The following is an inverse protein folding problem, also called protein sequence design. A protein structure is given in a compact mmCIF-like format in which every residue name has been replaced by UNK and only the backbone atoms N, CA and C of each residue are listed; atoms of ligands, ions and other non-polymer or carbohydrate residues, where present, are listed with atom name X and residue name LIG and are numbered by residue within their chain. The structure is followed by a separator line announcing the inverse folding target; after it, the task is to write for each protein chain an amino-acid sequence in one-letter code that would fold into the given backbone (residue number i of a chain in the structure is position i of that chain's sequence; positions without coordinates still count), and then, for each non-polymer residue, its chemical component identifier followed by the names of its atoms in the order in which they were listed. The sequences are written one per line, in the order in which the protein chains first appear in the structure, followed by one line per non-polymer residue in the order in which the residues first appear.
data_IF_286495651277
#
_entry.id   IF_286495651277
#
_cell.length_a   1.000
_cell.length_b   1.000
_cell.length_c   1.000
_cell.angle_alpha   90.00
_cell.angle_beta   90.00
_cell.angle_gamma   90.00
#
_symmetry.space_group_name_H-M   'P 1'
#
loop_
_entity.id
_entity.type
_entity.pdbx_description
1 polymer ?
#
# COMPACT_ATOMS: atom_id res chain seq x y z
N UNK A 1 -53.83 62.05 -36.54
CA UNK A 1 -54.07 61.45 -35.38
C UNK A 1 -53.17 60.37 -35.50
N UNK A 2 -52.22 59.78 -34.84
CA UNK A 2 -51.57 59.26 -34.99
C UNK A 2 -51.54 58.15 -33.97
N UNK A 3 -51.32 56.31 -34.47
CA UNK A 3 -51.76 55.69 -33.68
C UNK A 3 -50.85 55.06 -32.65
N UNK A 4 -51.12 55.07 -31.17
CA UNK A 4 -51.65 54.34 -30.14
C UNK A 4 -51.00 53.17 -29.72
N UNK A 5 -51.84 52.60 -30.56
CA UNK A 5 -52.32 50.96 -30.65
C UNK A 5 -51.40 50.35 -30.87
N UNK A 6 -50.09 50.53 -31.40
CA UNK A 6 -49.12 49.59 -31.65
C UNK A 6 -47.52 49.45 -31.00
N UNK A 7 -47.85 50.39 -29.85
CA UNK A 7 -46.81 50.53 -29.06
C UNK A 7 -47.09 49.71 -27.44
N UNK A 8 -48.05 49.38 -27.30
CA UNK A 8 -48.30 48.38 -26.48
C UNK A 8 -48.08 47.34 -26.56
N UNK A 9 -48.28 46.72 -27.40
CA UNK A 9 -48.11 45.27 -27.90
C UNK A 9 -47.20 44.94 -28.12
N UNK A 10 -46.65 45.54 -28.94
CA UNK A 10 -44.46 45.07 -28.80
C UNK A 10 -44.03 45.12 -27.81
N UNK A 11 -44.66 45.97 -26.71
CA UNK A 11 -43.88 45.78 -25.02
C UNK A 11 -44.27 44.37 -24.18
N UNK A 12 -45.68 43.34 -24.48
CA UNK A 12 -45.79 42.73 -23.96
C UNK A 12 -45.11 41.54 -24.72
N UNK A 13 -44.81 41.50 -25.69
CA UNK A 13 -43.87 40.54 -26.60
C UNK A 13 -42.33 40.44 -25.94
N UNK A 14 -42.02 41.67 -25.88
CA UNK A 14 -40.30 42.15 -25.35
C UNK A 14 -40.76 41.56 -23.62
N UNK A 15 -41.41 41.53 -23.22
CA UNK A 15 -41.33 40.99 -21.90
C UNK A 15 -41.78 39.63 -21.96
N UNK A 16 -42.56 39.14 -22.78
CA UNK A 16 -43.01 37.67 -22.92
C UNK A 16 -41.63 36.81 -22.86
N UNK A 17 -40.57 37.56 -24.12
CA UNK A 17 -39.71 37.00 -24.57
C UNK A 17 -38.53 37.10 -23.30
N UNK A 18 -38.39 38.04 -22.60
CA UNK A 18 -37.52 38.35 -21.91
C UNK A 18 -37.60 36.86 -19.93
N UNK A 19 -38.74 36.65 -20.24
CA UNK A 19 -39.15 35.83 -19.03
C UNK A 19 -39.26 34.39 -19.51
N UNK A 20 -39.60 34.46 -20.99
CA UNK A 20 -39.06 33.01 -21.24
C UNK A 20 -37.54 32.42 -21.50
N UNK A 21 -36.54 33.70 -21.95
CA UNK A 21 -35.03 33.55 -22.13
C UNK A 21 -34.93 33.45 -20.55
N UNK A 22 -35.17 34.33 -19.37
CA UNK A 22 -34.52 34.72 -17.91
C UNK A 22 -35.21 32.89 -17.45
N UNK A 23 -36.05 32.05 -17.57
CA UNK A 23 -36.64 30.81 -16.94
C UNK A 23 -36.15 30.18 -18.10
N UNK A 24 -35.64 29.81 -19.23
CA UNK A 24 -34.78 29.16 -19.60
C UNK A 24 -33.23 29.03 -19.76
N UNK A 25 -32.39 30.23 -18.78
CA UNK A 25 -31.67 29.95 -18.57
C UNK A 25 -31.54 29.86 -16.77
N UNK A 26 -32.16 30.10 -16.49
CA UNK A 26 -32.55 29.76 -15.10
C UNK A 26 -32.36 28.11 -14.62
N UNK A 27 -33.50 27.06 -15.74
CA UNK A 27 -33.40 26.13 -15.77
C UNK A 27 -32.12 25.85 -16.62
N UNK A 28 -31.21 26.23 -17.35
CA UNK A 28 -29.46 25.70 -18.08
C UNK A 28 -28.70 26.08 -16.14
N UNK A 29 -29.13 26.40 -15.94
CA UNK A 29 -27.90 26.55 -14.49
C UNK A 29 -28.62 25.93 -13.66
N UNK A 30 -29.86 25.14 -13.34
CA UNK A 30 -30.08 24.28 -12.34
C UNK A 30 -29.33 22.98 -12.57
N UNK A 31 -29.39 22.43 -14.20
CA UNK A 31 -28.94 21.33 -14.20
C UNK A 31 -27.46 21.40 -14.13
N UNK A 32 -26.87 22.22 -14.37
CA UNK A 32 -25.38 22.32 -13.97
C UNK A 32 -24.71 22.38 -12.93
N UNK A 33 -25.68 22.13 -11.88
CA UNK A 33 -25.55 22.33 -10.46
C UNK A 33 -25.62 20.65 -9.68
N UNK A 34 -26.03 20.07 -10.63
CA UNK A 34 -26.70 18.63 -10.41
C UNK A 34 -25.83 17.50 -11.38
N UNK A 35 -24.84 18.16 -12.04
CA UNK A 35 -23.63 16.83 -12.21
C UNK A 35 -23.31 16.41 -10.66
N UNK A 36 -23.60 15.24 -10.56
CA UNK A 36 -22.69 14.44 -9.27
C UNK A 36 -21.83 14.00 -9.63
N UNK A 37 -20.29 15.12 -8.97
CA UNK A 37 -19.25 14.27 -9.11
C UNK A 37 -18.78 13.11 -8.72
N UNK A 38 -18.54 12.25 -9.52
CA UNK A 38 -18.96 11.06 -9.69
C UNK A 38 -17.27 11.12 -8.94
N UNK A 39 -17.32 11.07 -7.78
CA UNK A 39 -15.88 10.73 -6.93
C UNK A 39 -16.02 8.80 -7.36
N UNK A 40 -14.42 8.62 -7.84
CA UNK A 40 -14.08 7.42 -8.35
C UNK A 40 -14.34 6.37 -7.26
N UNK A 41 -15.33 5.85 -7.65
CA UNK A 41 -15.82 4.74 -6.30
C UNK A 41 -14.76 4.27 -5.98
N UNK A 42 -14.73 4.46 -4.81
CA UNK A 42 -13.96 3.76 -3.42
C UNK A 42 -13.97 2.23 -3.63
N UNK A 43 -12.38 1.90 -4.65
CA UNK A 43 -12.34 0.92 -4.56
C UNK A 43 -12.26 -0.20 -3.09
N UNK A 44 -13.53 -0.75 -3.45
CA UNK A 44 -14.34 -1.69 -2.41
C UNK A 44 -12.96 -2.84 -2.04
N UNK A 45 -12.34 -2.60 -0.67
CA UNK A 45 -11.28 -3.32 -0.45
C UNK A 45 -11.73 -4.72 -0.46
N UNK A 46 -12.13 -5.51 -1.18
CA UNK A 46 -12.53 -6.85 -2.09
C UNK A 46 -11.37 -7.76 -0.92
N UNK A 47 -11.71 -8.33 -0.07
CA UNK A 47 -10.83 -9.23 1.07
C UNK A 47 -9.70 -10.09 -0.11
N UNK A 48 -8.29 -10.24 -0.62
CA UNK A 48 -7.52 -10.68 -0.87
C UNK A 48 -7.45 -12.21 -0.85
N UNK A 49 -8.00 -13.05 -1.17
CA UNK A 49 -7.90 -14.55 -0.34
C UNK A 49 -6.67 -15.33 -0.86
N UNK A 50 -5.74 -15.53 0.02
CA UNK A 50 -4.68 -16.50 0.10
C UNK A 50 -4.94 -17.99 0.34
N UNK A 51 -3.88 -18.87 -0.54
CA UNK A 51 -2.62 -17.86 -1.11
C UNK A 51 -2.54 -18.10 -2.95
N UNK A 52 -2.05 -16.60 -3.02
CA UNK A 52 -1.99 -16.45 -4.18
C UNK A 52 -1.45 -17.56 -5.37
N UNK A 53 -1.82 -17.65 -6.75
CA UNK A 53 -1.04 -17.90 -7.84
C UNK A 53 -0.96 -16.89 -8.77
N UNK A 54 -0.34 -17.90 -9.76
CA UNK A 54 -0.48 -17.23 -11.79
C UNK A 54 -1.24 -17.83 -12.39
N UNK A 55 -1.90 -17.24 -13.34
CA UNK A 55 -2.69 -17.84 -14.48
C UNK A 55 -2.40 -17.04 -15.69
N UNK A 56 -1.40 -17.46 -16.55
CA UNK A 56 -0.36 -16.41 -17.24
C UNK A 56 0.22 -15.37 -16.93
N UNK A 57 0.43 -14.72 -17.15
CA UNK A 57 0.83 -12.63 -16.60
C UNK A 57 -0.29 -12.54 -15.30
N UNK A 58 -1.13 -13.05 -15.05
CA UNK A 58 -1.89 -12.34 -13.95
C UNK A 58 -1.85 -13.48 -12.70
N UNK A 59 -1.65 -12.99 -11.34
CA UNK A 59 -1.65 -13.07 -10.15
C UNK A 59 -3.25 -13.03 -9.68
N UNK A 60 -3.10 -14.29 -9.42
CA UNK A 60 -4.75 -14.84 -8.77
C UNK A 60 -5.45 -14.89 -7.28
N UNK A 61 -5.88 -14.98 -6.83
CA UNK A 61 -6.09 -15.32 -5.68
C UNK A 61 -7.20 -16.34 -5.58
N UNK A 62 -7.40 -17.63 -4.34
CA UNK A 62 -7.89 -18.32 -4.75
C UNK A 62 -9.23 -18.72 -5.02
N UNK A 63 -10.35 -17.50 -5.03
CA UNK A 63 -11.54 -17.33 -5.69
C UNK A 63 -11.39 -16.90 -7.32
N UNK A 64 -9.86 -17.20 -7.76
CA UNK A 64 -9.82 -16.66 -9.16
C UNK A 64 -9.69 -15.25 -9.50
N UNK A 65 -9.76 -15.17 -8.81
CA UNK A 65 -9.97 -12.94 -8.77
C UNK A 65 -8.54 -12.43 -9.08
N UNK A 66 -8.25 -11.58 -10.34
CA UNK A 66 -7.25 -10.98 -10.54
C UNK A 66 -6.58 -10.17 -9.49
N UNK A 67 -5.12 -10.14 -9.12
CA UNK A 67 -4.90 -9.29 -7.75
C UNK A 67 -4.08 -8.30 -8.58
N UNK A 68 -3.98 -7.10 -8.63
CA UNK A 68 -3.42 -6.24 -8.63
C UNK A 68 -2.55 -5.87 -6.85
N UNK A 69 -0.90 -6.03 -7.18
CA UNK A 69 0.43 -5.79 -5.73
C UNK A 69 0.07 -4.73 -6.06
N UNK A 70 -0.56 -3.92 -4.72
CA UNK A 70 -0.01 -2.35 -4.68
C UNK A 70 1.31 -1.90 -3.57
N UNK A 71 2.18 -1.94 -3.94
CA UNK A 71 3.15 -2.27 -2.94
C UNK A 71 3.92 -1.24 -2.69
N UNK A 72 4.66 -1.11 -1.44
CA UNK A 72 5.94 0.03 -0.70
C UNK A 72 7.52 -0.98 -0.48
N UNK A 73 8.30 -0.43 -0.58
CA UNK A 73 9.29 -1.33 0.44
C UNK A 73 9.92 -0.49 1.42
N UNK A 74 10.00 -1.68 2.87
CA UNK A 74 10.18 -1.03 3.97
C UNK A 74 11.56 -1.78 4.13
N UNK A 75 12.63 -0.73 4.04
CA UNK A 75 14.00 -1.45 4.19
C UNK A 75 14.30 -1.19 5.66
N UNK A 76 15.61 -1.98 5.81
CA UNK A 76 16.62 -1.62 7.21
C UNK A 76 16.69 -2.69 7.67
N UNK A 77 16.37 -4.24 7.26
CA UNK A 77 16.57 -5.30 8.26
C UNK A 77 17.84 -5.92 7.50
N UNK A 78 17.99 -5.29 6.32
CA UNK A 78 19.05 -5.83 5.39
C UNK A 78 20.27 -4.86 5.73
N UNK A 79 20.17 -3.52 6.73
CA UNK A 79 21.41 -2.72 6.72
C UNK A 79 21.82 -3.05 8.27
N UNK A 80 22.41 -1.99 8.46
CA UNK A 80 23.54 -2.56 10.08
C UNK A 80 22.30 -2.44 11.36
N UNK A 81 21.74 -1.62 11.04
CA UNK A 81 20.48 -1.64 11.96
C UNK A 81 19.91 -2.85 12.47
N UNK A 82 19.55 -4.00 11.40
CA UNK A 82 19.25 -5.32 11.28
C UNK A 82 17.46 -4.65 11.81
N UNK A 83 16.69 -3.92 11.58
CA UNK A 83 15.30 -3.54 12.02
C UNK A 83 14.81 -3.27 10.81
N UNK A 84 13.54 -3.32 10.60
CA UNK A 84 13.04 -2.46 9.66
C UNK A 84 13.24 -0.28 10.23
N UNK A 85 13.75 0.38 9.27
CA UNK A 85 14.15 1.64 9.63
C UNK A 85 12.56 2.43 9.77
N UNK A 86 12.96 3.71 10.25
CA UNK A 86 12.09 4.30 11.20
C UNK A 86 11.58 4.22 12.74
N UNK A 87 11.98 3.64 13.01
CA UNK A 87 11.16 2.51 14.71
C UNK A 87 12.03 3.38 15.58
N UNK A 88 12.79 4.58 15.37
CA UNK A 88 13.63 5.05 16.37
C UNK A 88 12.27 6.73 16.30
N UNK A 89 11.68 6.71 15.18
CA UNK A 89 10.58 7.71 15.51
C UNK A 89 9.14 7.72 15.64
N UNK A 90 8.94 6.67 14.90
CA UNK A 90 7.74 6.20 14.71
C UNK A 90 7.33 4.42 15.64
N UNK A 91 6.13 3.76 16.15
CA UNK A 91 5.58 2.59 15.99
C UNK A 91 5.39 1.74 14.97
N UNK A 92 5.88 0.75 15.20
CA UNK A 92 5.96 -0.37 14.12
C UNK A 92 4.06 -0.62 13.27
N UNK A 93 3.23 -0.55 14.42
CA UNK A 93 2.50 -1.09 13.77
C UNK A 93 1.33 0.12 13.47
N UNK A 94 1.52 1.73 13.50
CA UNK A 94 1.32 2.60 13.14
C UNK A 94 1.29 2.61 11.54
N UNK A 95 2.76 2.37 11.50
CA UNK A 95 3.91 2.10 10.19
C UNK A 95 3.07 1.33 9.07
N UNK A 96 2.92 0.15 9.60
CA UNK A 96 1.78 -0.95 9.05
C UNK A 96 0.45 -0.39 8.54
N UNK A 97 0.01 0.11 9.93
CA UNK A 97 -1.63 0.85 9.28
C UNK A 97 -1.70 1.77 8.99
N UNK A 98 -0.84 2.46 8.24
CA UNK A 98 -0.66 4.30 7.71
C UNK A 98 -0.48 3.13 5.81
N UNK A 99 0.38 2.38 5.90
CA UNK A 99 0.62 1.61 4.76
C UNK A 99 -0.70 1.31 4.12
N UNK A 100 -1.26 0.08 4.95
CA UNK A 100 -2.94 0.03 4.84
C UNK A 100 -3.46 0.92 4.49
N UNK A 101 -4.11 2.13 4.96
CA UNK A 101 -4.75 2.99 5.35
C UNK A 101 -4.66 3.85 3.64
N UNK A 102 -3.50 3.90 3.20
CA UNK A 102 -3.28 4.53 2.17
C UNK A 102 -3.53 3.95 0.46
N UNK A 103 -4.22 2.38 0.75
CA UNK A 103 -4.22 1.69 -0.16
C UNK A 103 -3.49 0.51 -0.49
N UNK A 104 -2.17 0.10 0.09
CA UNK A 104 -1.54 -0.61 -0.11
C UNK A 104 -1.68 -1.51 0.36
N UNK A 105 -1.17 -2.83 -0.06
CA UNK A 105 -1.86 -4.32 0.12
C UNK A 105 -0.57 -5.38 0.22
N UNK A 106 1.01 -4.94 -0.06
CA UNK A 106 1.60 -5.60 -0.22
C UNK A 106 3.21 -4.97 0.20
N UNK A 107 4.01 -5.64 1.32
CA UNK A 107 5.10 -4.41 1.82
C UNK A 107 6.35 -5.55 1.09
N UNK A 108 7.52 -5.38 0.14
CA UNK A 108 8.57 -6.07 -0.42
C UNK A 108 9.36 -5.72 1.27
N UNK A 109 10.03 -6.50 1.80
CA UNK A 109 10.63 -6.61 3.36
C UNK A 109 12.42 -7.12 2.45
N UNK A 110 12.85 -6.05 2.12
CA UNK A 110 14.72 -6.68 2.12
C UNK A 110 15.29 -7.17 3.73
N UNK A 111 16.06 -7.90 3.46
CA UNK A 111 16.22 -8.58 4.30
C UNK A 111 18.35 -8.56 3.88
N UNK A 112 19.02 -9.09 4.76
CA UNK A 112 20.41 -9.36 4.66
C UNK A 112 20.47 -11.16 4.93
N UNK A 113 21.52 -11.94 4.53
CA UNK A 113 22.28 -13.27 4.85
C UNK A 113 22.64 -13.13 6.75
N UNK A 114 23.29 -11.71 6.50
CA UNK A 114 23.70 -11.46 8.15
C UNK A 114 22.94 -11.64 9.13
N UNK A 115 22.13 -10.14 8.97
CA UNK A 115 21.24 -10.21 9.43
C UNK A 115 20.16 -11.10 10.16
N UNK A 116 19.99 -11.82 9.08
CA UNK A 116 18.82 -12.90 10.01
C UNK A 116 19.64 -13.80 10.69
N UNK A 117 21.29 -13.81 10.75
CA UNK A 117 22.26 -14.45 12.01
C UNK A 117 22.26 -14.11 12.85
N UNK A 118 22.13 -12.29 13.17
CA UNK A 118 22.55 -11.75 13.99
C UNK A 118 21.71 -12.03 15.16
N UNK A 119 22.31 -11.41 16.34
CA UNK A 119 21.95 -11.75 17.71
C UNK A 119 21.16 -10.53 18.55
N UNK A 120 20.97 -9.14 17.43
CA UNK A 120 20.69 -7.79 17.88
C UNK A 120 20.29 -7.25 16.98
N UNK A 121 19.56 -6.19 17.42
CA UNK A 121 18.88 -4.96 16.54
C UNK A 121 19.22 -3.67 17.12
N UNK A 122 19.04 -2.42 16.42
CA UNK A 122 19.36 -1.65 16.71
C UNK A 122 18.11 -0.20 15.96
N UNK A 123 18.35 0.84 16.00
CA UNK A 123 17.64 2.15 15.29
C UNK A 123 16.35 1.68 15.90
N UNK A 124 15.96 1.48 17.17
CA UNK A 124 13.95 1.40 17.31
C UNK A 124 14.30 2.13 18.94
N UNK A 125 13.11 2.94 18.92
CA UNK A 125 13.36 3.71 20.43
C UNK A 125 11.86 2.67 20.69
N UNK A 126 12.09 1.91 22.11
CA UNK A 126 11.32 1.33 22.18
C UNK A 126 10.52 1.91 23.43
N UNK A 127 10.39 2.93 23.94
CA UNK A 127 9.09 3.78 24.97
C UNK A 127 8.45 4.04 24.02
N UNK A 128 8.40 4.21 22.23
CA UNK A 128 7.18 4.44 21.46
C UNK A 128 6.49 3.47 21.37
N UNK A 129 5.76 3.37 21.83
CA UNK A 129 4.13 2.32 21.96
C UNK A 129 4.78 0.66 21.97
N UNK A 130 4.10 0.33 20.61
CA UNK A 130 4.20 -1.32 20.59
C UNK A 130 6.20 -1.68 20.23
N UNK A 131 7.10 -0.67 19.91
CA UNK A 131 8.21 -0.89 19.49
C UNK A 131 8.47 -1.47 20.70
N UNK A 132 8.12 -1.95 22.31
CA UNK A 132 8.69 -2.12 23.44
C UNK A 132 8.78 -3.75 22.90
N UNK A 133 7.49 -4.10 22.03
CA UNK A 133 7.59 -5.30 22.02
C UNK A 133 8.92 -6.31 21.53
N UNK A 134 9.42 -5.31 20.65
CA UNK A 134 10.91 -5.73 20.05
C UNK A 134 11.90 -6.13 20.55
N UNK A 135 12.11 -5.05 22.44
CA UNK A 135 13.25 -5.30 23.01
C UNK A 135 13.45 -6.83 23.52
N UNK A 136 14.90 -6.76 22.99
CA UNK A 136 15.54 -8.19 23.11
C UNK A 136 15.58 -9.26 22.26
N UNK A 137 14.95 -8.71 20.86
CA UNK A 137 14.34 -9.44 20.00
C UNK A 137 15.63 -9.88 18.60
N UNK A 138 16.18 -10.71 18.43
CA UNK A 138 16.68 -11.02 17.44
C UNK A 138 16.03 -10.23 15.84
N UNK A 139 16.76 -10.24 14.58
CA UNK A 139 16.31 -9.80 13.61
C UNK A 139 15.15 -10.61 12.77
N UNK A 140 15.65 -11.58 12.94
CA UNK A 140 14.69 -12.82 12.34
C UNK A 140 13.79 -12.99 13.41
N UNK A 141 13.36 -12.60 14.91
CA UNK A 141 11.96 -12.85 15.22
C UNK A 141 11.20 -10.86 15.41
N UNK A 142 12.08 -9.91 14.68
CA UNK A 142 11.23 -8.90 14.39
C UNK A 142 10.81 -9.05 13.41
N UNK A 143 11.60 -9.98 12.29
CA UNK A 143 10.61 -10.11 11.18
C UNK A 143 9.15 -10.86 11.10
N UNK A 144 9.86 -11.81 12.00
CA UNK A 144 8.33 -12.53 12.52
C UNK A 144 7.14 -11.91 13.37
N UNK A 145 7.24 -10.96 14.55
CA UNK A 145 6.90 -9.71 15.01
C UNK A 145 5.83 -8.54 13.42
N UNK A 146 6.94 -8.36 12.44
CA UNK A 146 5.94 -7.10 11.72
C UNK A 146 5.33 -8.23 10.27
N UNK A 147 5.52 -9.47 10.12
CA UNK A 147 4.76 -10.23 9.37
C UNK A 147 3.74 -10.87 9.51
N UNK A 148 3.83 -10.97 11.26
CA UNK A 148 2.04 -11.33 11.73
C UNK A 148 1.00 -10.13 11.80
N UNK A 149 2.04 -9.13 12.17
CA UNK A 149 1.10 -7.79 12.01
C UNK A 149 0.45 -7.28 11.02
N UNK A 150 1.83 -7.50 9.85
CA UNK A 150 1.18 -7.15 8.45
C UNK A 150 -0.14 -8.05 8.01
N UNK A 151 -0.30 -9.20 8.71
CA UNK A 151 -1.31 -9.75 7.92
C UNK A 151 -2.46 -9.43 8.95
N UNK A 152 -2.66 -9.22 10.08
CA UNK A 152 -3.57 -8.80 11.03
C UNK A 152 -4.30 -7.47 10.24
N UNK A 153 -3.43 -6.70 9.74
CA UNK A 153 -3.52 -5.59 8.94
C UNK A 153 -3.85 -5.74 6.98
N UNK A 154 -4.31 -7.11 7.28
CA UNK A 154 -4.47 -7.04 5.51
C UNK A 154 -3.05 -7.06 4.49
N UNK A 155 -2.11 -6.79 4.89
CA UNK A 155 -0.85 -6.61 4.24
C UNK A 155 -0.24 -7.86 3.47
N UNK A 156 -0.10 -8.35 2.33
CA UNK A 156 1.21 -9.41 2.09
C UNK A 156 2.50 -8.76 2.42
N UNK A 157 3.58 -9.48 2.98
CA UNK A 157 4.69 -9.45 2.59
C UNK A 157 5.57 -10.15 1.41
N UNK A 158 6.35 -9.81 0.54
CA UNK A 158 7.23 -10.37 -0.10
C UNK A 158 8.52 -10.60 0.02
N UNK A 159 9.37 -11.85 0.61
CA UNK A 159 11.05 -11.58 1.13
C UNK A 159 11.83 -10.88 0.36
N UNK A 160 12.70 -10.24 0.59
CA UNK A 160 14.02 -9.76 -0.28
C UNK A 160 15.00 -10.48 0.08
N UNK A 161 15.80 -11.57 -0.32
CA UNK A 161 17.50 -11.45 -0.43
C UNK A 161 18.24 -10.48 -0.68
N UNK A 162 18.27 -8.88 -0.24
CA UNK A 162 18.73 -7.93 -0.85
C UNK A 162 20.31 -7.85 -0.86
N UNK A 163 20.75 -8.30 0.63
CA UNK A 163 22.28 -8.55 0.38
C UNK A 163 22.85 -9.68 1.04
N UNK A 164 23.94 -9.80 0.81
CA UNK A 164 24.80 -11.10 1.80
C UNK A 164 25.44 -10.12 3.03
N UNK A 165 26.48 -9.59 3.04
CA UNK A 165 26.48 -8.54 4.53
C UNK A 165 25.32 -7.39 4.63
N UNK A 166 25.73 -6.78 5.28
CA UNK A 166 24.60 -5.63 5.73
C UNK A 166 25.26 -4.18 5.33
N UNK A 167 25.82 -4.16 4.66
CA UNK A 167 26.65 -3.31 4.17
C UNK A 167 26.11 -2.49 2.42
N UNK A 168 26.26 -3.73 1.34
CA UNK A 168 25.88 -3.16 0.24
C UNK A 168 25.62 -4.61 -0.52
N UNK A 169 25.33 -4.40 -1.38
CA UNK A 169 23.96 -5.32 -2.62
C UNK A 169 25.53 -5.81 -3.48
N UNK A 170 25.66 -7.35 -3.31
CA UNK A 170 26.41 -7.88 -4.00
C UNK A 170 26.17 -8.49 -5.62
N UNK A 171 27.36 -8.41 -6.15
CA UNK A 171 26.95 -8.87 -7.64
C UNK A 171 26.30 -10.27 -8.07
N UNK A 172 26.42 -10.68 -6.87
CA UNK A 172 25.95 -12.39 -7.27
C UNK A 172 25.66 -12.64 -5.80
N UNK A 173 24.75 -14.13 -5.68
CA UNK A 173 24.16 -14.34 -4.69
C UNK A 173 25.20 -15.29 -4.13
N UNK A 174 26.55 -15.17 -3.55
CA UNK A 174 27.57 -15.51 -2.57
C UNK A 174 28.57 -14.46 -3.13
N UNK A 175 29.62 -14.49 -2.12
CA UNK A 175 30.42 -13.63 -1.79
C UNK A 175 30.33 -12.77 -0.79
N UNK A 176 31.25 -11.53 -0.37
CA UNK A 176 30.70 -10.57 1.13
C UNK A 176 31.28 -11.49 2.47
N UNK A 177 31.41 -12.73 2.41
CA UNK A 177 32.28 -13.50 3.63
C UNK A 177 30.99 -14.77 3.85
N UNK A 178 30.19 -14.71 2.56
CA UNK A 178 28.94 -15.64 2.57
C UNK A 178 29.08 -16.73 1.09
N UNK A 179 29.12 -17.95 1.30
CA UNK A 179 28.78 -18.99 0.64
C UNK A 179 27.19 -19.01 -0.16
N UNK A 180 27.81 -19.87 -1.23
CA UNK A 180 26.31 -20.20 -2.10
C UNK A 180 25.47 -20.82 -0.77
N UNK A 181 26.47 -21.98 -0.31
CA UNK A 181 25.18 -22.98 1.10
C UNK A 181 25.11 -21.96 1.98
N UNK A 182 25.37 -20.75 2.46
CA UNK A 182 24.94 -20.02 2.93
C UNK A 182 23.74 -18.99 2.64
N UNK A 183 23.89 -18.81 1.76
CA UNK A 183 22.27 -18.02 1.09
C UNK A 183 21.22 -19.15 0.52
N UNK A 184 21.48 -20.33 0.06
CA UNK A 184 20.32 -21.48 0.16
C UNK A 184 19.99 -21.82 1.70
N UNK A 185 20.70 -22.17 2.56
CA UNK A 185 20.03 -22.37 3.62
C UNK A 185 19.47 -21.35 4.30
N UNK A 186 19.46 -20.26 4.06
CA UNK A 186 19.13 -18.50 4.69
C UNK A 186 17.27 -18.77 3.83
N UNK A 187 17.29 -19.20 2.58
CA UNK A 187 15.71 -19.20 2.02
C UNK A 187 15.52 -20.87 2.22
N UNK A 188 15.73 -21.92 2.92
CA UNK A 188 15.31 -22.68 2.86
C UNK A 188 14.58 -22.85 4.66
N UNK A 189 15.55 -21.65 5.15
CA UNK A 189 14.83 -21.76 6.90
C UNK A 189 13.62 -20.99 6.70
N UNK A 190 14.13 -19.44 5.37
CA UNK A 190 12.60 -18.99 5.64
C UNK A 190 11.53 -19.44 4.92
N UNK A 191 11.35 -19.95 4.24
CA UNK A 191 10.55 -20.98 3.34
C UNK A 191 10.11 -22.05 4.00
N UNK A 192 11.05 -23.14 5.01
CA UNK A 192 10.03 -23.57 6.26
C UNK A 192 9.48 -23.15 6.86
N UNK A 193 9.77 -21.72 7.54
CA UNK A 193 9.22 -20.96 8.42
C UNK A 193 8.52 -20.36 8.89
N UNK A 194 8.23 -19.96 7.55
CA UNK A 194 6.77 -19.38 7.10
C UNK A 194 5.66 -20.33 6.16
N UNK A 195 5.99 -21.42 5.88
CA UNK A 195 5.37 -22.42 5.07
C UNK A 195 4.16 -22.01 5.33
N UNK A 196 3.48 -21.70 6.75
CA UNK A 196 2.31 -21.62 6.72
C UNK A 196 1.63 -20.43 7.20
N UNK A 197 2.45 -19.15 7.22
CA UNK A 197 2.25 -17.72 6.98
C UNK A 197 1.83 -16.85 5.93
N UNK A 198 0.22 -17.30 5.68
CA UNK A 198 0.00 -16.96 4.66
C UNK A 198 -0.14 -15.50 3.51
N UNK A 199 -0.01 -14.41 4.37
CA UNK A 199 0.34 -13.54 3.79
C UNK A 199 1.96 -13.17 3.31
N UNK A 200 2.75 -14.36 3.40
CA UNK A 200 4.05 -14.23 2.81
C UNK A 200 3.38 -15.08 0.87
N UNK A 201 3.73 -14.19 0.43
CA UNK A 201 3.86 -14.66 -0.99
C UNK A 201 4.69 -15.23 -1.80
N UNK A 202 5.66 -14.99 -1.48
CA UNK A 202 7.19 -14.90 -2.39
C UNK A 202 8.19 -14.53 -1.59
N UNK A 203 9.67 -14.77 -2.55
CA UNK A 203 10.97 -14.22 -1.95
C UNK A 203 11.66 -14.22 -3.56
#
# INVERSE_FOLDING_TARGET
MRNLTARTLRSRWQRLRFWLYFAITLLTLAWAQFTPWQHPAQAQNVAISAPLSTQGSTIIDTKGQPVLLRGVNWFGIETDTHTPHGLWARDYKDMLKQIADLGYNVIRLPYSVQSLRSQSISGVDFSIGSNRDLQGKTPLQVMDIVIREAERQGLFILLDSHRLNDQSIPVLWYGDGFTEVDWIDTWKMLARRYQNQKNVIGA
#
